data_IF_803183029672
#
_entry.id   IF_803183029672
#
_cell.length_a   1.000
_cell.length_b   1.000
_cell.length_c   1.000
_cell.angle_alpha   90.00
_cell.angle_beta   90.00
_cell.angle_gamma   90.00
#
_symmetry.space_group_name_H-M   'P 1'
#
loop_
_entity.id
_entity.type
_entity.pdbx_description
1 polymer ?
#
# COMPACT_ATOMS: atom_id res chain seq x y z
N UNK A 1 1.59 -30.65 -18.53
CA UNK A 1 0.27 -29.66 -18.09
C UNK A 1 -0.76 -29.88 -16.65
N UNK A 2 0.00 -30.92 -15.98
CA UNK A 2 -0.91 -31.45 -14.61
C UNK A 2 -0.62 -29.83 -13.62
N UNK A 3 1.28 -30.12 -13.84
CA UNK A 3 2.27 -29.18 -12.95
C UNK A 3 1.42 -27.52 -12.51
N UNK A 4 0.99 -26.73 -14.21
CA UNK A 4 0.46 -25.77 -14.48
C UNK A 4 -1.00 -25.85 -13.50
N UNK A 5 -1.74 -26.63 -13.47
CA UNK A 5 -3.20 -26.92 -12.73
C UNK A 5 -3.19 -27.02 -11.38
N UNK A 6 -1.64 -27.37 -10.78
CA UNK A 6 -1.89 -27.39 -9.26
C UNK A 6 -1.54 -26.21 -9.04
N UNK A 7 -0.70 -25.21 -9.21
CA UNK A 7 -0.05 -23.80 -9.25
C UNK A 7 -1.43 -23.34 -8.90
N UNK A 8 -2.17 -23.47 -9.96
CA UNK A 8 -3.25 -22.57 -10.23
C UNK A 8 -3.85 -22.63 -8.86
N UNK A 9 -4.60 -24.00 -8.62
CA UNK A 9 -5.45 -24.18 -7.15
C UNK A 9 -4.90 -23.52 -6.11
N UNK A 10 -3.35 -24.08 -5.84
CA UNK A 10 -2.43 -23.57 -4.89
C UNK A 10 -3.10 -22.13 -4.95
N UNK A 11 -2.35 -21.25 -5.46
CA UNK A 11 -2.80 -19.72 -5.98
C UNK A 11 -4.49 -19.46 -5.55
N UNK A 12 -5.25 -20.17 -5.88
CA UNK A 12 -6.55 -19.81 -5.56
C UNK A 12 -6.95 -19.85 -3.82
N UNK A 13 -6.15 -20.96 -3.37
CA UNK A 13 -6.59 -21.40 -2.18
C UNK A 13 -5.53 -20.33 -0.71
N UNK A 14 -4.32 -19.80 -1.85
CA UNK A 14 -3.75 -18.72 -0.95
C UNK A 14 -4.66 -17.58 -0.52
N UNK A 15 -4.80 -16.97 -1.99
CA UNK A 15 -5.95 -16.12 -2.38
C UNK A 15 -6.89 -15.98 -1.07
N UNK A 16 -7.63 -16.92 -1.09
CA UNK A 16 -8.93 -17.11 -0.59
C UNK A 16 -8.45 -17.11 0.90
N UNK A 17 -7.19 -17.38 1.42
CA UNK A 17 -6.90 -17.31 2.81
C UNK A 17 -6.31 -15.99 3.19
N UNK A 18 -5.78 -15.45 2.36
CA UNK A 18 -5.67 -14.00 2.39
C UNK A 18 -6.68 -13.14 2.37
N UNK A 19 -7.62 -13.01 1.73
CA UNK A 19 -9.09 -12.53 1.81
C UNK A 19 -9.75 -12.92 3.30
N UNK A 20 -9.92 -13.76 3.21
CA UNK A 20 -10.60 -14.38 4.75
C UNK A 20 -9.84 -14.05 5.68
N UNK A 21 -8.68 -14.17 6.34
CA UNK A 21 -7.44 -13.21 7.19
C UNK A 21 -8.16 -12.03 7.13
N UNK A 22 -7.74 -11.04 6.01
CA UNK A 22 -8.39 -9.71 5.75
C UNK A 22 -9.57 -9.15 6.39
N UNK A 23 -10.58 -10.21 6.07
CA UNK A 23 -11.93 -10.22 6.58
C UNK A 23 -11.98 -10.26 8.09
N UNK A 24 -11.11 -10.91 8.51
CA UNK A 24 -10.89 -11.79 9.62
C UNK A 24 -10.57 -9.92 10.98
N UNK A 25 -9.70 -9.69 10.44
CA UNK A 25 -8.32 -8.99 10.69
C UNK A 25 -9.64 -7.00 10.63
N UNK A 26 -10.38 -6.97 9.50
CA UNK A 26 -11.26 -5.87 9.31
C UNK A 26 -12.48 -5.94 10.46
N UNK A 27 -12.76 -6.96 11.17
CA UNK A 27 -13.49 -7.44 12.34
C UNK A 27 -13.00 -7.33 13.72
N UNK A 28 -11.88 -7.09 13.83
CA UNK A 28 -11.10 -7.66 14.99
C UNK A 28 -10.20 -6.61 15.71
N UNK A 29 -9.44 -5.91 14.10
CA UNK A 29 -8.41 -5.28 14.86
C UNK A 29 -9.49 -3.25 15.07
N UNK A 30 -8.72 -3.23 16.15
CA UNK A 30 -9.18 -1.58 16.45
C UNK A 30 -8.17 -0.63 15.41
N UNK A 31 -8.68 0.39 14.92
CA UNK A 31 -8.19 1.31 14.19
C UNK A 31 -8.04 2.80 14.99
N UNK A 32 -6.60 3.13 15.58
CA UNK A 32 -6.58 4.30 15.66
C UNK A 32 -5.76 5.78 15.12
N UNK A 33 -6.76 6.10 14.65
CA UNK A 33 -6.73 7.36 13.51
C UNK A 33 -5.96 8.60 14.19
N UNK A 34 -4.42 9.02 13.56
CA UNK A 34 -3.98 10.05 14.14
C UNK A 34 -3.36 11.31 12.66
N UNK A 35 -4.40 11.73 13.01
CA UNK A 35 -4.71 12.88 11.25
C UNK A 35 -4.27 14.53 11.53
N UNK A 36 -2.98 14.87 11.03
CA UNK A 36 -2.93 15.91 10.89
C UNK A 36 -3.67 17.04 9.98
N UNK A 37 -4.09 16.32 9.08
CA UNK A 37 -4.81 17.50 8.37
C UNK A 37 -6.64 17.14 7.71
N UNK A 38 -6.62 17.86 6.95
CA UNK A 38 -8.26 17.42 6.08
C UNK A 38 -8.07 16.27 5.15
N UNK A 39 -8.62 15.74 4.13
CA UNK A 39 -8.63 15.29 3.45
C UNK A 39 -8.94 15.95 2.20
N UNK A 40 -8.54 16.10 0.57
CA UNK A 40 -9.15 16.89 0.13
C UNK A 40 -9.45 15.74 -1.20
N UNK A 41 -10.37 16.13 -2.02
CA UNK A 41 -10.90 15.23 -3.35
C UNK A 41 -10.14 14.37 -3.97
N UNK A 42 -9.24 15.00 -4.04
CA UNK A 42 -7.86 14.21 -5.11
C UNK A 42 -6.80 14.21 -4.24
N UNK A 43 -5.55 13.15 -3.95
CA UNK A 43 -4.83 13.10 -3.04
C UNK A 43 -3.29 11.99 -3.51
N UNK A 44 -2.28 12.10 -3.35
CA UNK A 44 -1.45 11.16 -3.10
C UNK A 44 -0.80 10.80 -2.33
N UNK A 45 -1.32 9.20 -2.20
CA UNK A 45 -1.37 8.79 -0.74
C UNK A 45 0.08 7.89 -1.49
N UNK A 46 1.12 8.00 -0.05
CA UNK A 46 2.18 7.29 0.06
C UNK A 46 2.47 6.62 1.28
N UNK A 47 2.80 5.69 0.95
CA UNK A 47 2.98 4.10 2.10
C UNK A 47 4.30 3.70 2.10
N UNK A 48 4.35 2.64 3.03
CA UNK A 48 6.22 2.07 3.12
C UNK A 48 5.47 0.16 2.32
N UNK A 49 6.13 -0.47 1.51
CA UNK A 49 5.84 -1.51 1.21
C UNK A 49 5.79 -2.66 2.12
N UNK A 50 6.06 -2.48 3.36
CA UNK A 50 6.49 -3.36 4.21
C UNK A 50 4.84 -3.48 5.24
N UNK A 51 4.27 -2.20 4.46
CA UNK A 51 2.52 -2.00 5.30
C UNK A 51 1.61 -2.50 4.34
N UNK A 52 1.78 -3.03 3.21
CA UNK A 52 0.96 -3.44 1.78
C UNK A 52 0.00 -4.34 2.51
N UNK A 53 0.31 -5.54 3.40
CA UNK A 53 -1.22 -6.08 4.02
C UNK A 53 -1.88 -5.55 4.66
N UNK A 54 -2.02 -4.80 5.34
CA UNK A 54 -3.03 -4.24 6.21
C UNK A 54 -3.85 -2.84 5.28
N UNK A 55 -2.78 -2.07 4.66
CA UNK A 55 -3.11 -0.54 3.52
C UNK A 55 -4.47 -0.68 3.25
N UNK A 56 -4.58 -2.41 2.19
CA UNK A 56 -6.31 -2.38 1.27
C UNK A 56 -6.98 -2.22 2.38
N UNK A 57 -7.19 -2.26 3.89
CA UNK A 57 -7.93 -1.97 5.08
C UNK A 57 -8.11 -0.36 5.06
N UNK A 58 -6.78 -0.08 5.29
CA UNK A 58 -6.71 1.28 5.55
C UNK A 58 -7.41 2.45 4.12
N UNK A 59 -6.89 1.76 3.08
CA UNK A 59 -7.56 2.49 1.55
C UNK A 59 -8.51 2.33 1.51
N UNK A 60 -9.21 2.00 2.48
CA UNK A 60 -11.01 1.41 2.36
C UNK A 60 -11.44 2.46 2.88
N UNK A 61 -11.15 2.63 4.38
CA UNK A 61 -11.95 3.78 5.04
C UNK A 61 -11.41 5.00 4.50
N UNK A 62 -10.32 4.83 4.39
CA UNK A 62 -10.00 6.53 3.45
C UNK A 62 -10.82 6.56 2.29
N UNK A 63 -11.02 5.96 1.38
CA UNK A 63 -11.98 6.09 0.39
C UNK A 63 -13.20 6.20 0.50
N UNK A 64 -13.76 5.75 1.44
CA UNK A 64 -15.33 6.12 2.38
C UNK A 64 -15.16 7.76 2.93
N UNK A 65 -14.06 8.06 3.25
CA UNK A 65 -13.95 9.39 3.37
C UNK A 65 -13.56 10.69 2.56
N UNK A 66 -13.02 10.44 1.33
CA UNK A 66 -12.75 11.18 0.26
C UNK A 66 -12.81 10.55 -1.10
N UNK A 67 -12.39 10.54 -1.84
CA UNK A 67 -12.52 10.33 -3.39
C UNK A 67 -12.25 8.58 -3.36
N UNK A 68 -12.91 7.86 -4.71
CA UNK A 68 -11.91 6.61 -4.71
C UNK A 68 -10.56 6.64 -4.73
N UNK A 69 -10.08 5.29 -4.39
CA UNK A 69 -8.67 5.25 -3.97
C UNK A 69 -8.22 4.77 -5.02
N UNK A 70 -7.57 5.12 -6.46
CA UNK A 70 -6.79 3.81 -7.52
C UNK A 70 -5.23 3.61 -6.72
N UNK A 71 -4.72 2.54 -6.61
CA UNK A 71 -3.65 1.64 -6.36
C UNK A 71 -2.15 1.66 -7.64
N UNK A 72 -1.65 1.82 -7.54
CA UNK A 72 -0.44 1.85 -8.48
C UNK A 72 0.10 0.00 -7.45
N UNK A 73 0.41 -0.74 -8.79
CA UNK A 73 1.12 -2.18 -8.54
C UNK A 73 2.00 -2.60 -9.44
N UNK A 74 2.36 -3.05 -9.25
CA UNK A 74 3.28 -4.02 -10.59
C UNK A 74 2.43 -5.00 -11.23
N UNK A 75 3.05 -5.07 -12.68
CA UNK A 75 1.91 -6.38 -13.64
C UNK A 75 2.54 -7.23 -13.82
N UNK A 76 3.14 -7.93 -12.12
CA UNK A 76 2.91 -9.00 -12.29
C UNK A 76 2.37 -10.26 -11.01
N UNK A 77 2.40 -11.08 -11.25
CA UNK A 77 1.76 -12.21 -10.34
C UNK A 77 1.04 -11.86 -8.83
N UNK A 78 1.79 -11.14 -8.42
CA UNK A 78 1.52 -10.32 -7.16
C UNK A 78 0.37 -9.66 -7.10
N UNK A 79 0.75 -8.18 -7.91
CA UNK A 79 -0.37 -7.60 -8.64
C UNK A 79 -1.89 -8.32 -8.49
N UNK A 80 -2.03 -9.76 -9.15
CA UNK A 80 -3.52 -10.17 -8.52
C UNK A 80 -4.14 -9.62 -7.37
N UNK A 81 -3.12 -10.56 -6.77
CA UNK A 81 -4.13 -10.18 -5.29
C UNK A 81 -4.56 -9.41 -4.69
N UNK A 82 -3.43 -8.36 -4.40
CA UNK A 82 -3.59 -6.61 -4.72
C UNK A 82 -4.69 -6.28 -5.43
N UNK A 83 -4.80 -6.67 -6.55
CA UNK A 83 -6.30 -6.15 -7.75
C UNK A 83 -7.64 -6.93 -6.97
N UNK A 84 -7.42 -7.54 -6.74
CA UNK A 84 -8.63 -8.37 -6.05
C UNK A 84 -9.24 -7.76 -4.79
N UNK A 85 -8.32 -7.49 -3.52
CA UNK A 85 -8.43 -6.72 -2.40
C UNK A 85 -9.35 -5.25 -2.89
N UNK A 86 -8.63 -4.61 -3.61
CA UNK A 86 -8.73 -3.59 -3.97
C UNK A 86 -9.93 -3.26 -4.58
N UNK A 87 -10.52 -4.04 -5.16
CA UNK A 87 -11.94 -4.19 -6.05
C UNK A 87 -13.15 -4.22 -5.09
N UNK A 88 -13.22 -4.85 -3.84
CA UNK A 88 -13.89 -4.54 -3.02
C UNK A 88 -13.64 -3.36 -1.90
N UNK A 89 -12.93 -2.66 -2.28
CA UNK A 89 -12.73 -1.19 -1.85
C UNK A 89 -13.34 0.00 -2.76
N UNK A 90 -13.78 -0.97 -4.10
CA UNK A 90 -14.21 0.67 -4.47
C UNK A 90 -13.00 0.77 -6.00
N UNK A 91 -11.91 0.84 -5.20
CA UNK A 91 -10.81 1.23 -6.22
C UNK A 91 -10.69 0.45 -7.31
N UNK A 92 -9.04 0.81 -8.23
CA UNK A 92 -8.92 -0.24 -9.12
C UNK A 92 -7.47 -0.20 -8.92
N UNK A 93 -6.71 -1.13 -9.03
CA UNK A 93 -5.59 -1.53 -9.54
C UNK A 93 -4.69 -1.10 -10.74
N UNK A 94 -3.85 0.11 -10.53
CA UNK A 94 -2.95 0.31 -11.64
C UNK A 94 -1.97 -0.48 -12.13
N UNK A 95 -2.38 -1.06 -13.09
CA UNK A 95 -0.94 -1.87 -13.49
C UNK A 95 0.24 -1.05 -14.07
N UNK A 96 1.53 -1.30 -13.26
CA UNK A 96 2.53 -0.24 -14.30
C UNK A 96 3.25 -1.93 -14.42
N UNK A 97 3.87 -1.70 -15.91
CA UNK A 97 4.81 -2.34 -16.74
C UNK A 97 5.87 -2.04 -16.25
N UNK A 98 7.58 -2.99 -16.00
CA UNK A 98 8.40 -2.89 -15.69
C UNK A 98 9.18 -2.30 -16.83
N UNK A 99 10.53 -1.55 -16.73
CA UNK A 99 11.42 -0.78 -17.03
C UNK A 99 11.25 0.37 -18.13
N UNK A 100 11.16 0.77 -19.35
CA UNK A 100 11.10 1.91 -19.96
C UNK A 100 9.71 2.15 -20.48
N UNK A 101 9.21 0.94 -20.63
CA UNK A 101 7.51 1.03 -20.55
C UNK A 101 6.62 1.63 -19.73
N UNK A 102 7.24 1.57 -18.41
CA UNK A 102 6.44 2.17 -17.35
C UNK A 102 6.39 3.39 -17.43
N UNK A 103 7.34 4.23 -17.67
CA UNK A 103 7.01 5.75 -17.86
C UNK A 103 5.52 6.00 -18.56
N UNK A 104 5.81 5.63 -19.99
CA UNK A 104 4.35 6.16 -20.49
C UNK A 104 3.25 5.87 -20.25
N UNK A 105 3.05 4.43 -19.96
CA UNK A 105 1.89 3.74 -19.34
C UNK A 105 1.47 4.38 -18.06
N UNK A 106 2.45 5.31 -17.03
CA UNK A 106 1.90 5.66 -16.08
C UNK A 106 1.60 7.26 -16.29
N UNK A 107 2.31 7.72 -17.17
CA UNK A 107 1.36 8.88 -17.36
C UNK A 107 0.03 9.03 -18.34
N UNK A 108 -0.19 8.03 -18.69
CA UNK A 108 -1.45 7.59 -19.15
C UNK A 108 -2.40 7.58 -18.01
N UNK A 109 -2.17 6.43 -17.39
CA UNK A 109 -2.80 5.74 -16.06
C UNK A 109 -3.32 7.37 -15.06
N UNK A 110 -2.21 7.94 -14.82
CA UNK A 110 -2.10 9.08 -13.67
C UNK A 110 -3.15 10.17 -14.60
N UNK A 111 -3.14 10.58 -15.90
CA UNK A 111 -4.13 11.24 -16.38
C UNK A 111 -5.31 10.70 -16.31
N UNK A 112 -5.97 9.24 -16.73
CA UNK A 112 -7.32 9.06 -16.12
C UNK A 112 -7.71 8.81 -14.77
N UNK A 113 -7.25 8.97 -13.76
CA UNK A 113 -7.22 9.07 -12.71
C UNK A 113 -7.71 10.10 -11.98
N UNK A 114 -6.58 11.36 -12.72
CA UNK A 114 -7.07 12.89 -11.99
C UNK A 114 -8.50 13.27 -12.69
N UNK A 115 -8.64 12.87 -14.30
CA UNK A 115 -9.72 12.97 -15.23
C UNK A 115 -11.35 12.17 -14.41
N UNK A 116 -11.11 11.92 -13.11
CA UNK A 116 -12.40 11.06 -12.39
C UNK A 116 -11.66 11.65 -11.39
N UNK A 117 -11.54 12.80 -11.00
CA UNK A 117 -11.31 12.57 -9.14
C UNK A 117 -10.67 11.83 -8.04
N UNK A 118 -9.82 10.79 -8.80
CA UNK A 118 -9.54 9.78 -7.97
C UNK A 118 -7.99 10.17 -7.43
N UNK A 119 -7.97 9.62 -5.92
CA UNK A 119 -6.84 9.84 -5.60
C UNK A 119 -5.75 8.67 -6.01
N UNK A 120 -4.70 8.46 -5.87
CA UNK A 120 -3.84 7.28 -6.08
C UNK A 120 -2.87 7.59 -4.68
N UNK A 121 -2.76 5.90 -4.79
CA UNK A 121 -1.94 5.63 -3.75
C UNK A 121 -0.93 4.36 -4.19
N UNK A 122 0.38 4.48 -3.26
CA UNK A 122 1.69 3.71 -4.32
C UNK A 122 2.30 3.19 -2.97
N UNK A 123 3.36 2.55 -2.64
CA UNK A 123 4.16 1.81 -2.14
C UNK A 123 5.49 2.73 -2.32
N UNK A 124 5.98 3.85 -1.72
CA UNK A 124 6.89 4.52 -1.86
C UNK A 124 8.62 3.92 -1.97
N UNK A 125 8.86 2.86 -1.60
CA UNK A 125 10.50 2.27 -1.61
C UNK A 125 10.53 1.40 -2.73
N UNK A 126 8.71 1.04 -3.89
CA UNK A 126 8.88 0.24 -4.57
C UNK A 126 9.02 -1.18 -4.45
N UNK A 127 8.61 -1.61 -5.91
CA UNK A 127 8.70 -3.25 -5.53
C UNK A 127 10.37 -4.12 -5.40
N UNK A 128 11.67 -3.25 -5.46
CA UNK A 128 12.57 -3.71 -5.33
C UNK A 128 12.95 -3.41 -4.22
N UNK A 129 12.66 -2.25 -3.06
CA UNK A 129 13.72 -2.02 -2.55
C UNK A 129 14.79 -0.70 -3.28
N UNK A 130 15.55 -0.13 -2.26
CA UNK A 130 15.80 -0.78 -0.82
C UNK A 130 14.28 0.05 0.25
N UNK A 131 14.22 -0.84 1.43
CA UNK A 131 13.33 -0.48 2.45
C UNK A 131 13.40 1.10 3.10
N UNK A 132 12.44 1.59 3.16
CA UNK A 132 12.51 3.47 3.84
C UNK A 132 13.11 4.01 2.69
N UNK A 133 13.26 3.71 1.44
CA UNK A 133 14.18 4.49 0.47
C UNK A 133 13.25 4.87 -0.85
N UNK A 134 12.17 6.31 -0.54
CA UNK A 134 11.42 6.48 -1.39
C UNK A 134 11.44 7.03 -2.88
N UNK A 135 10.96 6.31 -3.42
CA UNK A 135 11.47 6.34 -4.97
C UNK A 135 10.63 7.72 -5.62
N UNK A 136 11.36 8.59 -6.90
CA UNK A 136 10.78 9.70 -7.08
C UNK A 136 9.49 9.77 -7.73
N UNK A 137 8.74 8.47 -8.44
CA UNK A 137 7.69 8.73 -8.64
C UNK A 137 6.02 9.27 -8.06
N UNK A 138 6.13 8.67 -6.61
CA UNK A 138 4.90 9.91 -5.90
C UNK A 138 4.80 11.35 -6.23
N UNK A 139 6.47 11.86 -5.86
CA UNK A 139 6.67 13.20 -5.67
C UNK A 139 6.39 13.77 -7.10
N UNK A 140 7.52 12.67 -7.83
CA UNK A 140 7.01 13.55 -9.40
C UNK A 140 5.71 13.43 -9.74
N UNK A 141 4.39 12.47 -9.79
CA UNK A 141 3.42 12.65 -9.45
C UNK A 141 2.58 14.09 -8.99
N UNK A 142 2.93 14.39 -7.48
CA UNK A 142 2.72 15.35 -7.08
C UNK A 142 2.91 17.10 -7.49
N UNK A 143 4.18 16.84 -8.02
CA UNK A 143 4.46 17.93 -8.59
C UNK A 143 3.58 18.25 -9.87
N UNK A 144 3.43 17.50 -11.05
CA UNK A 144 3.09 17.42 -12.33
C UNK A 144 1.55 17.61 -12.59
N UNK A 145 0.55 17.11 -11.38
CA UNK A 145 -0.82 17.43 -11.19
C UNK A 145 -0.76 18.20 -10.12
N UNK A 146 0.03 18.92 -9.87
CA UNK A 146 -0.55 19.98 -8.83
C UNK A 146 -1.30 19.35 -7.13
N UNK A 147 -0.79 17.97 -7.20
CA UNK A 147 -1.62 17.34 -6.13
C UNK A 147 -0.93 17.27 -4.95
N UNK A 148 -1.73 17.51 -3.57
CA UNK A 148 -1.33 17.18 -2.44
C UNK A 148 -0.47 15.77 -2.36
N UNK A 149 0.71 15.67 -1.68
CA UNK A 149 1.14 14.53 -1.24
C UNK A 149 0.86 14.28 0.17
N UNK A 150 0.13 12.88 0.69
CA UNK A 150 -0.26 12.52 1.69
C UNK A 150 0.84 11.04 2.58
N UNK A 151 0.98 11.12 3.09
CA UNK A 151 2.08 9.89 3.74
C UNK A 151 1.26 9.14 4.49
N UNK A 152 1.21 8.37 5.04
CA UNK A 152 0.55 7.32 5.66
C UNK A 152 1.42 6.14 6.61
N UNK A 153 1.59 6.22 7.76
CA UNK A 153 2.71 5.09 8.23
C UNK A 153 1.59 4.50 9.40
N UNK A 154 2.52 3.25 9.57
CA UNK A 154 0.96 2.23 10.27
C UNK A 154 1.97 1.59 11.44
N UNK A 155 1.45 1.47 12.67
CA UNK A 155 1.98 1.28 13.88
C UNK A 155 1.29 0.27 14.43
N UNK A 156 1.71 -0.96 15.04
CA UNK A 156 0.82 -2.06 15.15
C UNK A 156 1.35 -2.72 16.27
N UNK A 157 0.11 -3.17 17.54
CA UNK A 157 0.71 -2.92 18.86
C UNK A 157 0.81 -4.82 18.79
N UNK A 158 0.89 -5.12 17.83
CA UNK A 158 0.99 -6.66 17.74
C UNK A 158 0.87 -7.04 16.02
N UNK A 159 2.01 -7.70 15.78
CA UNK A 159 2.25 -8.04 14.34
C UNK A 159 3.32 -9.39 14.48
N UNK A 160 3.08 -10.13 13.24
CA UNK A 160 4.02 -10.99 12.61
C UNK A 160 4.95 -10.32 11.16
N UNK A 161 6.39 -10.56 11.60
CA UNK A 161 7.26 -9.44 10.77
C UNK A 161 7.97 -10.09 10.00
N UNK A 162 8.33 -10.80 8.39
CA UNK A 162 8.81 -11.00 7.77
C UNK A 162 10.92 -11.08 7.72
N UNK A 163 11.19 -10.88 8.75
CA UNK A 163 12.45 -10.21 8.58
C UNK A 163 13.49 -10.84 7.47
N UNK A 164 13.04 -11.59 6.67
CA UNK A 164 13.77 -12.62 6.01
C UNK A 164 13.58 -11.48 4.22
N UNK A 165 12.21 -10.92 4.39
CA UNK A 165 12.29 -10.41 2.89
C UNK A 165 13.27 -8.64 3.33
N UNK A 166 13.17 -7.98 1.94
CA UNK A 166 13.74 -6.83 1.74
C UNK A 166 13.03 -5.75 2.95
N UNK A 167 11.77 -5.83 2.20
CA UNK A 167 11.12 -4.91 2.72
C UNK A 167 10.29 -5.00 4.24
N UNK A 168 10.83 -6.36 4.69
CA UNK A 168 10.79 -6.41 6.57
C UNK A 168 8.63 -6.42 6.41
N UNK A 169 8.10 -7.49 5.88
CA UNK A 169 6.71 -7.58 5.49
C UNK A 169 6.10 -7.52 6.69
N UNK A 170 4.65 -6.86 7.08
CA UNK A 170 4.01 -7.26 8.54
C UNK A 170 2.79 -7.30 7.93
N UNK A 171 2.17 -8.61 8.89
CA UNK A 171 1.53 -8.97 8.85
C UNK A 171 0.33 -8.41 10.45
N UNK A 172 -0.40 -7.46 10.45
CA UNK A 172 -1.15 -7.45 11.65
C UNK A 172 -1.87 -9.00 12.61
N UNK A 173 -1.96 -9.35 13.75
CA UNK A 173 -2.51 -10.19 14.35
C UNK A 173 -4.13 -9.65 14.68
N UNK A 174 -5.08 -10.89 14.81
CA UNK A 174 -6.40 -10.58 14.78
C UNK A 174 -6.07 -9.87 16.58
N UNK A 175 -7.35 -8.73 17.03
CA UNK A 175 -7.37 -8.13 18.34
C UNK A 175 -5.87 -7.00 18.60
N UNK A 176 -5.48 -6.55 16.95
CA UNK A 176 -4.64 -5.63 17.82
C UNK A 176 -5.07 -4.34 17.38
N UNK A 177 -4.41 -3.11 17.50
CA UNK A 177 -4.58 -1.99 17.85
C UNK A 177 -3.55 -1.35 16.59
N UNK A 178 -4.01 -0.94 15.30
CA UNK A 178 -3.14 -0.55 14.45
C UNK A 178 -3.62 1.07 14.56
N UNK A 179 -2.14 1.95 14.71
CA UNK A 179 -2.33 3.39 14.46
C UNK A 179 -1.77 3.79 13.31
N UNK A 180 -2.85 4.32 12.62
CA UNK A 180 -2.69 5.04 11.32
C UNK A 180 -2.15 6.72 11.08
N UNK A 181 -1.01 6.52 11.29
CA UNK A 181 -0.99 7.89 11.07
C UNK A 181 -0.96 8.74 9.89
N UNK A 182 -1.63 9.49 9.26
CA UNK A 182 -1.47 10.63 8.08
C UNK A 182 -1.04 12.03 8.28
N UNK A 183 0.38 12.33 7.22
CA UNK A 183 0.12 13.28 7.26
C UNK A 183 0.64 14.39 5.53
N UNK A 184 -0.25 15.28 5.97
CA UNK A 184 0.06 15.91 4.96
C UNK A 184 1.52 16.57 4.34
N UNK A 185 1.89 16.75 3.32
CA UNK A 185 2.90 17.43 2.87
C UNK A 185 2.71 18.56 2.11
N UNK A 186 1.51 18.64 1.72
CA UNK A 186 1.15 19.77 0.52
C UNK A 186 1.70 19.29 -0.83
N UNK A 187 1.94 20.19 -1.91
CA UNK A 187 2.77 19.73 -3.29
C UNK A 187 4.37 19.22 -2.88
N UNK A 188 4.88 18.53 -3.10
CA UNK A 188 5.89 17.81 -3.21
C UNK A 188 6.39 18.02 -4.30
N UNK A 189 8.10 18.64 -4.70
CA UNK A 189 8.79 18.50 -5.42
C UNK A 189 10.02 17.38 -5.75
N UNK A 190 9.69 16.48 -7.06
CA UNK A 190 11.00 15.34 -6.71
C UNK A 190 12.23 15.19 -6.47
N UNK A 191 12.66 16.67 -6.70
CA UNK A 191 13.61 16.98 -6.15
C UNK A 191 13.96 17.61 -4.53
N UNK A 192 12.92 17.84 -3.78
CA UNK A 192 13.36 17.79 -2.47
C UNK A 192 11.97 17.28 -1.75
N UNK A 193 12.60 16.33 -1.69
CA UNK A 193 11.55 15.05 -0.98
C UNK A 193 12.01 15.08 0.81
N UNK A 194 10.53 15.41 1.44
CA UNK A 194 10.65 15.56 2.60
C UNK A 194 11.10 15.30 3.79
N UNK A 195 11.21 14.55 5.04
CA UNK A 195 11.35 13.42 5.85
C UNK A 195 10.03 12.64 5.76
N UNK A 196 9.70 11.22 5.58
CA UNK A 196 9.12 10.92 5.50
C UNK A 196 9.03 9.99 7.05
N UNK A 197 7.96 9.89 7.89
CA UNK A 197 7.96 8.67 9.05
C UNK A 197 8.41 7.10 8.45
N UNK A 198 9.25 7.47 9.22
CA UNK A 198 9.11 5.77 9.55
C UNK A 198 8.82 5.12 10.52
N UNK A 199 8.24 3.80 10.81
CA UNK A 199 7.68 3.29 11.60
C UNK A 199 9.34 2.49 12.67
N UNK A 200 8.77 3.21 13.84
CA UNK A 200 10.11 2.58 14.69
C UNK A 200 9.14 1.57 14.96
N UNK A 201 10.12 0.37 15.23
CA UNK A 201 10.07 -0.95 15.25
C UNK A 201 9.34 -0.92 16.65
N UNK A 202 8.22 -2.10 16.33
CA UNK A 202 7.23 -1.51 17.64
C UNK A 202 7.73 -2.77 18.62
N UNK A 203 8.17 -2.37 19.55
CA UNK A 203 8.61 -2.39 20.82
C UNK A 203 7.83 -3.72 21.31
N UNK A 204 6.90 -4.26 20.60
CA UNK A 204 5.46 -5.13 20.69
C UNK A 204 5.35 -6.26 19.65
N UNK A 205 6.29 -6.43 18.71
CA UNK A 205 6.16 -7.61 17.58
C UNK A 205 6.60 -8.31 17.99
N UNK A 206 5.42 -9.29 18.82
CA UNK A 206 5.47 -10.76 19.09
C UNK A 206 6.07 -11.70 18.78
N UNK A 207 6.24 -11.94 16.94
CA UNK A 207 6.45 -13.08 16.54
C UNK A 207 7.75 -12.40 15.24
N UNK A 208 8.97 -12.85 15.80
CA UNK A 208 9.80 -12.56 14.58
C UNK A 208 10.49 -14.00 14.25
N UNK A 209 9.32 -14.31 13.39
CA UNK A 209 9.75 -15.86 12.48
C UNK A 209 11.02 -15.96 11.76
N UNK A 210 11.97 -16.32 12.68
CA UNK A 210 13.20 -16.44 12.15
C UNK A 210 12.87 -17.84 11.76
N UNK A 211 12.74 -18.58 10.20
CA UNK A 211 12.77 -19.81 9.89
C UNK A 211 14.26 -20.62 9.86
N UNK A 212 14.67 -21.43 10.96
CA UNK A 212 15.84 -21.55 10.75
C UNK A 212 16.05 -22.73 9.76
N UNK A 213 17.15 -22.36 8.43
CA UNK A 213 17.55 -23.19 7.61
C UNK A 213 16.74 -23.60 6.69
#
# INVERSE_FOLDING_TARGET
MELSRRNKIGQRILQWLFTEYLSLLERTVTIHWVEENRYGDSQIFGFWHEDSFFMNVVLKNLADKTSPVDVIVTADTRGNYIEHMIRKSGGKALRVPDGYKAFAALKNIVRESYEKDHSLAMALDGPLGPRHEPKKLAFYLSEHADEEFVGISLSYSSCIRLNRRWDKYVIPLPFTTVTVAVKDYGVVKKNRIPPLPVNADPLGCAVCLNESA
#
